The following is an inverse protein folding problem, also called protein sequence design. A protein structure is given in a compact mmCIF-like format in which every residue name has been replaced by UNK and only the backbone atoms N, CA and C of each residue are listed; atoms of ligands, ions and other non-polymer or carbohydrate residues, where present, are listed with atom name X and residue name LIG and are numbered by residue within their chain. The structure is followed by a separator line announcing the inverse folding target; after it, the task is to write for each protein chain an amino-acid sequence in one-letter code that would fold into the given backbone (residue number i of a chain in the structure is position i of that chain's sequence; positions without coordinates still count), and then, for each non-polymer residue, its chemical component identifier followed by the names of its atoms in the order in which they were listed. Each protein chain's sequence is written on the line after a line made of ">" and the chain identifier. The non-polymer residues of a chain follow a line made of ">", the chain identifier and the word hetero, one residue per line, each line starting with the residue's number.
data_IF_815878736009
#
_entry.id   IF_815878736009
#
_cell.length_a   1.000
_cell.length_b   1.000
_cell.length_c   1.000
_cell.angle_alpha   90.00
_cell.angle_beta   90.00
_cell.angle_gamma   90.00
#
_symmetry.space_group_name_H-M   'P 1'
#
loop_
_entity.id
_entity.type
_entity.pdbx_description
1 polymer ?
#
# COMPACT_ATOMS: atom_id res chain seq x y z
N UNK A 1 28.58 -19.20 -32.37
CA UNK A 1 27.50 -19.80 -31.26
C UNK A 1 27.44 -18.37 -29.96
N UNK A 2 28.52 -17.51 -29.29
CA UNK A 2 28.44 -16.79 -28.79
C UNK A 2 27.58 -15.57 -29.14
N UNK A 3 27.96 -14.89 -30.06
CA UNK A 3 27.31 -13.80 -30.59
C UNK A 3 25.77 -13.97 -30.90
N UNK A 4 25.22 -15.31 -31.17
CA UNK A 4 23.74 -15.31 -31.54
C UNK A 4 22.76 -15.45 -29.90
N UNK A 5 23.73 -15.88 -28.71
CA UNK A 5 23.49 -16.00 -27.81
C UNK A 5 23.72 -14.61 -26.98
N UNK A 6 24.65 -13.86 -27.41
CA UNK A 6 24.57 -12.13 -26.33
C UNK A 6 23.53 -11.57 -27.21
N UNK A 7 23.05 -11.63 -28.59
CA UNK A 7 22.22 -11.03 -29.39
C UNK A 7 20.83 -11.16 -29.12
N UNK A 8 20.42 -12.30 -28.35
CA UNK A 8 19.33 -13.29 -28.04
C UNK A 8 19.23 -12.43 -26.46
N UNK A 9 20.53 -12.67 -25.71
CA UNK A 9 20.01 -12.00 -24.55
C UNK A 9 19.67 -10.19 -24.53
N UNK A 10 20.41 -9.26 -25.56
CA UNK A 10 20.61 -8.32 -25.65
C UNK A 10 18.78 -7.53 -25.89
N UNK A 11 18.07 -8.68 -26.52
CA UNK A 11 17.02 -8.09 -27.09
C UNK A 11 15.83 -8.42 -26.52
N UNK A 12 16.07 -9.65 -25.76
CA UNK A 12 15.11 -10.46 -24.13
C UNK A 12 15.24 -9.07 -23.08
N UNK A 13 16.61 -8.17 -22.73
CA UNK A 13 16.74 -7.06 -21.97
C UNK A 13 16.01 -6.05 -22.25
N UNK A 14 16.09 -5.68 -23.59
CA UNK A 14 15.51 -4.17 -24.35
C UNK A 14 13.96 -4.87 -24.08
N UNK A 15 13.13 -5.90 -24.38
CA UNK A 15 11.96 -6.04 -24.48
C UNK A 15 11.72 -6.11 -23.60
N UNK A 16 12.30 -7.06 -21.91
CA UNK A 16 12.01 -6.78 -20.46
C UNK A 16 12.19 -5.19 -19.80
N UNK A 17 12.81 -4.14 -20.63
CA UNK A 17 13.15 -3.20 -20.23
C UNK A 17 11.07 -2.35 -20.82
N UNK A 18 11.13 -2.54 -21.83
CA UNK A 18 10.35 -1.62 -22.69
C UNK A 18 8.53 -2.27 -21.55
N UNK A 19 8.57 -3.83 -21.14
CA UNK A 19 7.51 -4.33 -20.38
C UNK A 19 7.69 -3.56 -19.14
N UNK A 20 8.40 -3.72 -18.54
CA UNK A 20 8.68 -2.55 -17.43
C UNK A 20 8.20 -0.94 -17.36
N UNK A 21 8.35 -0.51 -18.46
CA UNK A 21 8.26 0.75 -18.22
C UNK A 21 6.77 0.83 -18.88
N UNK A 22 5.78 -0.25 -19.78
CA UNK A 22 4.82 -0.46 -19.61
C UNK A 22 3.80 -0.38 -18.40
N UNK A 23 4.65 -1.31 -17.63
CA UNK A 23 3.93 -1.82 -16.25
C UNK A 23 3.61 -0.88 -15.38
N UNK A 24 4.70 -0.09 -15.34
CA UNK A 24 4.93 1.02 -14.51
C UNK A 24 4.11 2.35 -14.41
N UNK A 25 3.97 2.40 -15.89
CA UNK A 25 2.88 3.69 -16.89
C UNK A 25 1.36 2.94 -16.12
N UNK A 26 0.97 1.74 -16.44
CA UNK A 26 -0.38 1.56 -16.45
C UNK A 26 -0.42 1.58 -15.05
N UNK A 27 0.31 1.08 -13.86
CA UNK A 27 0.03 1.16 -12.59
C UNK A 27 -0.48 2.79 -12.29
N UNK A 28 0.77 3.72 -13.10
CA UNK A 28 -0.04 5.09 -12.42
C UNK A 28 -0.93 5.73 -13.16
N UNK A 29 -1.38 5.22 -13.90
CA UNK A 29 -2.24 5.65 -14.64
C UNK A 29 -4.36 4.90 -13.84
N UNK A 30 -3.88 3.73 -13.56
CA UNK A 30 -4.69 3.47 -12.54
C UNK A 30 -4.93 3.77 -11.07
N UNK A 31 -3.71 4.27 -10.48
CA UNK A 31 -3.39 4.63 -9.45
C UNK A 31 -3.91 6.23 -9.26
N UNK A 32 -3.95 6.90 -10.61
CA UNK A 32 -4.71 8.02 -10.83
C UNK A 32 -5.89 8.36 -10.99
N UNK A 33 -6.90 7.11 -11.47
CA UNK A 33 -7.84 7.09 -11.34
C UNK A 33 -9.10 7.60 -10.37
N UNK A 34 -10.46 7.72 -10.68
CA UNK A 34 -11.18 8.04 -9.43
C UNK A 34 -11.59 6.69 -8.08
N UNK A 35 -11.31 6.64 -7.08
CA UNK A 35 -11.52 5.18 -6.02
C UNK A 35 -12.63 4.90 -6.28
N UNK A 36 -12.93 3.50 -5.78
CA UNK A 36 -14.06 2.75 -6.26
C UNK A 36 -14.64 2.54 -4.57
N UNK A 37 -15.79 2.90 -4.53
CA UNK A 37 -16.49 2.57 -3.46
C UNK A 37 -17.21 1.57 -3.62
N UNK A 38 -16.61 0.39 -2.40
CA UNK A 38 -17.65 -1.00 -2.67
C UNK A 38 -18.28 -0.96 -1.01
N UNK A 39 -19.38 -1.07 -0.79
CA UNK A 39 -20.56 -1.76 -0.02
C UNK A 39 -20.98 -2.39 0.10
N UNK A 40 -20.89 -3.53 -1.25
CA UNK A 40 -21.60 -4.62 -0.96
C UNK A 40 -21.05 -5.98 -2.05
N UNK A 41 -21.76 -7.49 -1.93
CA UNK A 41 -21.89 -7.86 -3.34
C UNK A 41 -23.13 -7.74 -4.00
N UNK A 42 -22.80 -7.44 -5.49
CA UNK A 42 -21.75 -7.99 -5.97
C UNK A 42 -20.76 -6.98 -6.30
N UNK A 43 -19.51 -7.31 -6.01
CA UNK A 43 -18.53 -6.62 -6.54
C UNK A 43 -18.62 -5.88 -7.55
N UNK A 44 -17.50 -4.43 -8.06
CA UNK A 44 -17.24 -4.17 -9.46
C UNK A 44 -16.51 -5.07 -10.52
N UNK A 45 -15.79 -5.31 -10.05
CA UNK A 45 -14.45 -6.12 -10.46
C UNK A 45 -15.07 -8.02 -10.95
N UNK A 46 -16.37 -8.24 -9.99
CA UNK A 46 -16.55 -9.72 -10.32
C UNK A 46 -16.66 -10.10 -11.47
N UNK A 47 -17.02 -9.41 -13.26
CA UNK A 47 -16.31 -10.24 -14.24
C UNK A 47 -15.35 -9.67 -14.93
N UNK A 48 -14.69 -9.14 -14.55
CA UNK A 48 -13.76 -8.40 -15.07
C UNK A 48 -12.35 -7.83 -14.56
N UNK A 49 -11.97 -8.94 -13.38
CA UNK A 49 -10.64 -8.59 -12.39
C UNK A 49 -9.86 -7.54 -12.58
N UNK A 50 -9.25 -7.91 -14.05
CA UNK A 50 -7.73 -7.58 -14.40
C UNK A 50 -7.97 -6.05 -15.05
N UNK A 51 -9.10 -5.45 -15.02
CA UNK A 51 -9.29 -4.29 -15.52
C UNK A 51 -9.47 -2.85 -14.36
N UNK A 52 -9.65 -3.72 -12.91
CA UNK A 52 -9.66 -3.46 -11.74
C UNK A 52 -8.49 -3.44 -11.18
N UNK A 53 -7.61 -4.50 -11.44
CA UNK A 53 -6.29 -4.43 -10.80
C UNK A 53 -5.37 -2.90 -10.84
N UNK A 54 -4.39 -2.56 -9.47
CA UNK A 54 -4.02 -1.15 -9.09
C UNK A 54 -4.84 -0.34 -9.15
N UNK A 55 -6.40 -0.50 -8.87
CA UNK A 55 -7.19 0.27 -8.92
C UNK A 55 -7.00 1.16 -7.33
N UNK A 56 -7.45 1.90 -6.77
CA UNK A 56 -7.76 2.67 -5.46
C UNK A 56 -9.12 2.21 -5.02
N UNK A 57 -9.44 0.79 -3.99
CA UNK A 57 -10.72 0.89 -3.09
C UNK A 57 -11.04 1.28 -2.13
N UNK A 58 -12.03 1.66 -1.56
CA UNK A 58 -12.45 1.95 -0.78
C UNK A 58 -13.48 0.89 -0.22
N UNK A 59 -13.43 0.25 1.03
CA UNK A 59 -14.31 -0.68 1.34
C UNK A 59 -14.72 -0.21 3.18
N UNK A 60 -15.77 -0.31 3.86
CA UNK A 60 -16.12 -0.31 5.16
C UNK A 60 -16.63 -1.35 5.83
N UNK A 61 -16.08 -2.04 6.71
CA UNK A 61 -16.45 -3.57 7.40
C UNK A 61 -15.62 -3.42 8.74
N UNK A 62 -15.71 -5.10 9.35
CA UNK A 62 -15.42 -4.80 10.60
C UNK A 62 -14.43 -6.30 10.42
N UNK A 63 -13.01 -6.20 10.69
CA UNK A 63 -11.92 -7.30 10.49
C UNK A 63 -12.40 -8.60 11.22
N UNK A 64 -12.38 -9.64 10.88
CA UNK A 64 -12.51 -10.58 11.39
C UNK A 64 -11.25 -11.57 11.74
N UNK A 65 -10.84 -10.88 12.85
CA UNK A 65 -9.53 -11.65 13.78
C UNK A 65 -9.21 -13.08 14.11
N UNK A 66 -10.57 -13.78 13.90
CA UNK A 66 -10.42 -15.31 14.16
C UNK A 66 -10.10 -15.57 13.14
N UNK A 67 -9.92 -15.03 11.90
CA UNK A 67 -9.53 -16.04 10.77
C UNK A 67 -8.51 -15.55 9.97
N UNK A 68 -7.45 -14.18 11.07
CA UNK A 68 -6.33 -13.43 10.28
C UNK A 68 -5.34 -14.95 10.04
N UNK A 69 -4.80 -14.74 9.13
CA UNK A 69 -3.93 -15.24 7.90
C UNK A 69 -2.48 -14.08 8.21
N UNK A 70 -1.42 -15.73 8.32
CA UNK A 70 -0.19 -15.22 8.33
C UNK A 70 0.36 -15.70 7.05
N UNK A 71 1.15 -14.86 6.05
CA UNK A 71 1.82 -15.30 4.85
C UNK A 71 3.30 -14.48 4.93
N UNK A 72 3.85 -15.55 5.16
CA UNK A 72 5.48 -15.46 4.95
C UNK A 72 6.39 -17.18 5.07
N UNK A 73 7.46 -17.10 5.22
CA UNK A 73 8.44 -16.21 5.91
C UNK A 73 8.56 -15.00 4.88
N UNK A 74 8.39 -13.13 5.57
CA UNK A 74 8.95 -12.20 4.55
C UNK A 74 9.69 -10.80 5.06
N UNK A 75 10.99 -10.98 4.37
CA UNK A 75 11.67 -9.72 4.64
C UNK A 75 10.51 -8.23 4.96
N UNK A 76 10.61 -7.81 5.97
CA UNK A 76 9.98 -6.11 5.93
C UNK A 76 11.42 -5.29 6.64
N UNK A 77 10.54 -4.34 7.05
CA UNK A 77 11.48 -3.10 7.66
C UNK A 77 10.58 -2.50 8.88
N UNK A 78 11.17 -2.92 9.90
CA UNK A 78 10.71 -2.33 11.28
C UNK A 78 10.54 -0.31 11.31
N UNK A 79 10.26 -0.21 12.22
CA UNK A 79 9.87 1.32 12.93
C UNK A 79 11.28 2.28 12.36
N UNK A 80 12.49 1.20 13.12
CA UNK A 80 14.11 1.95 12.88
C UNK A 80 14.47 1.85 11.76
N UNK A 81 13.80 1.24 10.80
CA UNK A 81 14.07 0.87 9.18
C UNK A 81 15.22 -0.30 9.30
N UNK A 82 15.04 -0.95 9.43
CA UNK A 82 16.33 -2.44 9.76
C UNK A 82 15.67 -3.66 9.23
N UNK A 83 16.42 -4.62 8.06
CA UNK A 83 15.75 -5.50 7.93
C UNK A 83 14.76 -6.13 9.02
N UNK A 84 13.84 -6.84 8.89
CA UNK A 84 13.32 -7.75 9.73
C UNK A 84 12.67 -8.93 9.13
N UNK A 85 12.46 -9.86 10.06
CA UNK A 85 12.01 -11.02 9.05
C UNK A 85 10.24 -11.15 9.79
N UNK A 86 9.14 -11.34 8.86
CA UNK A 86 8.12 -11.48 9.42
C UNK A 86 7.39 -11.91 8.83
N UNK A 87 6.02 -11.37 8.53
CA UNK A 87 5.04 -12.25 7.80
C UNK A 87 3.90 -11.05 7.25
N UNK A 88 3.05 -11.11 6.56
CA UNK A 88 1.82 -10.48 5.61
C UNK A 88 1.35 -10.62 6.35
N UNK A 89 0.16 -10.02 7.20
CA UNK A 89 -0.61 -10.06 7.73
C UNK A 89 -2.48 -9.87 6.76
N UNK A 90 -2.99 -11.28 6.36
CA UNK A 90 -3.83 -10.93 5.26
C UNK A 90 -5.16 -11.15 6.72
N UNK A 91 -6.16 -10.16 6.38
CA UNK A 91 -7.25 -10.71 7.72
C UNK A 91 -8.53 -10.20 6.69
N UNK A 92 -9.64 -11.10 6.81
CA UNK A 92 -11.19 -10.99 5.95
C UNK A 92 -11.57 -9.54 6.75
N UNK A 93 -12.11 -8.92 5.91
CA UNK A 93 -13.09 -7.86 6.25
C UNK A 93 -14.39 -7.79 5.87
N UNK A 94 -15.23 -8.34 6.98
CA UNK A 94 -16.98 -8.19 6.72
C UNK A 94 -17.65 -7.11 6.15
N UNK A 95 -18.20 -6.81 5.28
CA UNK A 95 -19.07 -5.42 4.94
C UNK A 95 -20.05 -5.82 5.48
N UNK A 96 -21.24 -4.56 5.75
CA UNK A 96 -22.64 -4.75 6.71
C UNK A 96 -23.27 -5.67 5.56
N UNK A 97 -23.50 -6.08 4.39
CA UNK A 97 -24.35 -7.38 3.75
C UNK A 97 -24.33 -8.58 3.84
N UNK A 98 -22.69 -8.59 5.12
CA UNK A 98 -22.28 -9.92 5.21
C UNK A 98 -21.17 -10.26 4.17
N UNK A 99 -20.81 -9.79 2.81
CA UNK A 99 -19.69 -10.00 2.03
C UNK A 99 -18.44 -9.96 2.89
N UNK A 100 -17.49 -10.69 1.99
CA UNK A 100 -15.93 -10.41 2.09
C UNK A 100 -14.70 -9.61 1.57
N UNK A 101 -14.35 -9.02 1.82
CA UNK A 101 -13.05 -8.72 1.27
C UNK A 101 -11.67 -9.04 2.03
N UNK A 102 -10.90 -9.78 1.54
CA UNK A 102 -9.51 -10.09 2.07
C UNK A 102 -8.87 -8.89 1.88
N UNK A 103 -8.12 -8.40 3.31
CA UNK A 103 -7.07 -7.00 3.50
C UNK A 103 -5.86 -7.48 3.70
N UNK A 104 -4.82 -7.16 2.85
CA UNK A 104 -3.72 -7.47 3.30
C UNK A 104 -3.00 -6.27 3.99
N UNK A 105 -2.90 -6.31 5.42
CA UNK A 105 -2.70 -5.29 6.44
C UNK A 105 -1.26 -5.00 6.49
N UNK A 106 -0.44 -5.52 5.68
CA UNK A 106 1.07 -5.18 5.56
C UNK A 106 2.01 -6.31 6.14
N UNK A 107 3.03 -5.85 6.50
CA UNK A 107 4.40 -6.61 7.55
C UNK A 107 4.59 -6.43 8.95
N UNK A 108 4.30 -7.62 9.20
CA UNK A 108 4.36 -8.04 10.90
C UNK A 108 5.26 -8.48 11.13
N UNK A 109 6.49 -7.79 12.01
CA UNK A 109 7.73 -8.39 12.72
C UNK A 109 7.35 -9.69 13.22
N UNK A 110 8.61 -10.79 12.89
CA UNK A 110 8.16 -11.51 13.74
C UNK A 110 8.06 -12.11 15.41
N UNK A 111 8.40 -10.92 16.34
CA UNK A 111 8.77 -10.82 17.66
C UNK A 111 6.94 -10.39 17.85
N UNK A 112 6.43 -9.62 17.14
CA UNK A 112 5.20 -9.15 17.47
C UNK A 112 3.57 -10.17 16.71
N UNK A 113 3.98 -11.18 16.08
CA UNK A 113 3.37 -12.74 15.87
C UNK A 113 2.02 -12.74 16.99
N UNK A 114 2.64 -12.93 18.06
CA UNK A 114 1.56 -13.56 19.02
C UNK A 114 0.85 -12.53 18.97
N UNK A 115 -0.86 -13.03 18.69
CA UNK A 115 -2.19 -12.55 18.65
C UNK A 115 -2.72 -12.12 20.51
N UNK A 116 -1.72 -12.50 21.46
CA UNK A 116 -2.66 -12.35 22.84
C UNK A 116 -1.51 -11.16 23.05
N UNK A 117 -0.57 -10.43 22.16
CA UNK A 117 0.09 -9.30 22.13
C UNK A 117 -0.70 -7.91 21.31
N UNK A 118 -1.28 -8.45 21.32
CA UNK A 118 -2.12 -7.43 20.09
C UNK A 118 -3.49 -7.67 20.19
N UNK A 119 -4.48 -7.89 21.38
CA UNK A 119 -5.69 -7.54 21.64
C UNK A 119 -5.95 -6.79 20.75
N UNK A 120 -7.05 -6.73 19.15
CA UNK A 120 -7.36 -5.84 18.32
C UNK A 120 -9.29 -6.37 18.74
N UNK A 121 -10.07 -5.13 19.20
CA UNK A 121 -11.33 -5.24 19.46
C UNK A 121 -12.24 -5.31 18.06
N UNK A 122 -13.50 -5.64 17.56
CA UNK A 122 -13.81 -5.67 16.55
C UNK A 122 -14.90 -4.34 16.22
N UNK A 123 -13.99 -3.62 14.92
CA UNK A 123 -14.19 -2.48 15.02
C UNK A 123 -15.16 -2.17 13.86
N UNK A 124 -15.95 -1.01 13.78
CA UNK A 124 -15.75 -0.86 12.29
C UNK A 124 -14.60 0.04 11.69
N UNK A 125 -14.02 0.06 10.71
CA UNK A 125 -13.09 0.38 9.96
C UNK A 125 -13.19 0.59 8.29
N UNK A 126 -13.01 1.57 8.24
CA UNK A 126 -13.24 1.64 6.63
C UNK A 126 -11.34 1.73 6.37
N UNK A 127 -11.33 0.67 5.34
CA UNK A 127 -10.02 0.89 4.69
C UNK A 127 -9.84 1.01 3.15
N UNK A 128 -8.51 1.76 2.66
CA UNK A 128 -8.56 2.29 1.52
C UNK A 128 -6.81 1.38 1.07
N UNK A 129 -7.37 0.42 -0.15
CA UNK A 129 -5.87 0.06 -0.32
C UNK A 129 -6.17 -0.20 -2.16
N UNK A 130 -4.75 -0.60 -2.43
CA UNK A 130 -5.19 -1.42 -3.67
C UNK A 130 -5.04 -2.58 -4.27
N UNK A 131 -5.93 -2.69 -5.60
CA UNK A 131 -6.55 -3.79 -5.27
C UNK A 131 -5.58 -4.69 -6.36
N UNK A 132 -4.90 -5.99 -5.83
CA UNK A 132 -3.61 -6.78 -6.00
C UNK A 132 -4.30 -8.23 -6.52
N UNK A 133 -3.88 -8.78 -7.61
CA UNK A 133 -4.34 -10.32 -7.79
C UNK A 133 -3.81 -10.85 -6.66
N UNK A 134 -2.51 -10.83 -5.95
CA UNK A 134 -1.95 -11.32 -5.37
C UNK A 134 -0.51 -11.80 -6.01
N UNK A 135 -0.03 -12.86 -5.55
CA UNK A 135 1.29 -13.84 -6.40
C UNK A 135 1.27 -14.68 -7.30
N UNK A 136 1.81 -14.22 -8.32
CA UNK A 136 1.76 -14.76 -9.52
C UNK A 136 2.87 -15.74 -9.77
N UNK A 137 2.33 -16.81 -9.66
CA UNK A 137 3.41 -18.25 -9.73
C UNK A 137 4.66 -18.13 -11.06
N UNK A 138 5.99 -17.56 -11.17
CA UNK A 138 6.36 -18.17 -12.44
C UNK A 138 6.41 -19.24 -12.97
N UNK A 139 7.13 -19.84 -13.81
CA UNK A 139 6.52 -21.02 -14.48
C UNK A 139 7.32 -21.97 -12.96
N UNK A 140 8.93 -22.07 -12.97
CA UNK A 140 8.89 -22.55 -11.53
C UNK A 140 8.16 -22.91 -10.68
N UNK A 141 8.15 -21.55 -10.37
CA UNK A 141 6.58 -21.40 -8.90
C UNK A 141 5.28 -22.72 -9.48
N UNK A 142 5.35 -22.38 -10.33
CA UNK A 142 3.75 -23.52 -10.51
C UNK A 142 4.24 -24.80 -10.42
N UNK A 143 5.48 -25.21 -10.80
CA UNK A 143 5.59 -26.72 -10.52
C UNK A 143 5.87 -27.16 -9.18
N UNK A 144 7.07 -26.51 -8.81
CA UNK A 144 8.24 -26.41 -7.91
C UNK A 144 7.80 -25.79 -6.06
N UNK A 145 6.45 -25.32 -6.50
CA UNK A 145 6.29 -24.44 -5.21
C UNK A 145 5.67 -25.18 -4.40
N UNK A 146 6.10 -24.94 -2.82
CA UNK A 146 5.23 -25.43 -1.51
C UNK A 146 3.50 -24.92 -1.70
N UNK A 147 2.78 -26.00 -1.55
CA UNK A 147 1.37 -25.38 -1.60
C UNK A 147 1.32 -24.55 -0.13
N UNK A 148 0.40 -23.54 -0.06
CA UNK A 148 -0.54 -23.46 0.98
C UNK A 148 -0.94 -24.65 2.02
N UNK A 149 -1.15 -24.55 3.33
CA UNK A 149 -1.63 -25.22 3.91
C UNK A 149 -2.55 -24.70 4.56
N UNK A 150 -4.14 -24.49 4.30
CA UNK A 150 -4.84 -23.78 5.23
C UNK A 150 -5.47 -24.20 6.12
N UNK A 151 -5.74 -25.93 6.19
CA UNK A 151 -5.91 -26.57 6.94
C UNK A 151 -5.10 -26.66 8.71
N UNK A 152 -3.80 -25.83 8.49
CA UNK A 152 -3.01 -25.06 9.61
C UNK A 152 -3.04 -24.01 9.51
N UNK A 153 -3.77 -23.14 9.22
CA UNK A 153 -3.58 -21.42 8.76
C UNK A 153 -2.14 -21.47 8.39
N UNK A 154 -1.62 -22.21 7.56
CA UNK A 154 -0.01 -21.63 7.09
C UNK A 154 0.20 -21.36 5.37
N UNK A 155 0.18 -20.13 5.20
CA UNK A 155 0.40 -19.18 4.17
C UNK A 155 2.24 -19.10 3.77
N UNK A 156 2.19 -19.00 2.79
CA UNK A 156 3.63 -18.95 2.27
C UNK A 156 3.63 -17.94 1.21
N UNK A 157 2.57 -18.22 -0.02
CA UNK A 157 2.20 -17.07 -1.28
C UNK A 157 1.09 -16.18 -0.90
N UNK A 158 0.76 -15.12 -1.38
CA UNK A 158 -0.29 -14.41 -1.12
C UNK A 158 -1.42 -14.71 -2.68
N UNK A 159 -1.92 -15.70 -2.15
CA UNK A 159 -2.71 -16.28 -3.46
C UNK A 159 -4.47 -16.30 -2.74
N UNK A 160 -4.71 -15.41 -3.48
CA UNK A 160 -6.11 -14.73 -3.52
C UNK A 160 -7.72 -15.91 -3.42
N UNK A 161 -7.25 -17.32 -4.53
CA UNK A 161 -8.28 -18.11 -3.94
C UNK A 161 -7.67 -18.72 -2.94
N UNK A 162 -6.61 -19.00 -2.66
CA UNK A 162 -6.44 -20.16 -1.32
C UNK A 162 -6.21 -19.69 0.07
N UNK A 163 -6.26 -17.78 -0.09
CA UNK A 163 -6.69 -17.34 0.96
C UNK A 163 -8.52 -17.24 1.96
N UNK A 164 -8.67 -16.82 -0.08
CA UNK A 164 -10.42 -16.84 0.31
C UNK A 164 -10.75 -18.44 0.84
N UNK A 165 -10.59 -19.68 0.63
CA UNK A 165 -11.07 -21.16 1.19
C UNK A 165 -10.81 -20.57 2.94
N UNK A 166 -10.14 -20.37 3.41
CA UNK A 166 -10.07 -20.35 5.04
C UNK A 166 -10.83 -19.13 5.83
N UNK A 167 -11.08 -18.11 4.66
CA UNK A 167 -12.11 -17.07 5.39
C UNK A 167 -13.36 -17.23 5.33
N UNK A 168 -13.92 -18.36 5.25
CA UNK A 168 -15.70 -18.58 5.05
C UNK A 168 -16.31 -17.54 4.39
N UNK A 169 -16.13 -17.34 3.18
CA UNK A 169 -16.40 -15.90 2.41
C UNK A 169 -17.82 -16.23 2.49
N UNK A 170 -18.89 -15.47 2.33
CA UNK A 170 -20.33 -15.70 1.67
C UNK A 170 -20.34 -15.62 0.17
N UNK A 171 -19.35 -14.81 -0.35
CA UNK A 171 -19.16 -13.99 -1.87
C UNK A 171 -17.43 -14.64 -2.13
N UNK A 172 -17.57 -16.44 -2.28
CA UNK A 172 -16.33 -16.65 -2.35
C UNK A 172 -15.41 -16.31 -3.49
N UNK A 173 -16.59 -16.65 -4.56
CA UNK A 173 -15.98 -16.27 -6.16
C UNK A 173 -15.37 -15.01 -6.12
N UNK A 174 -15.97 -13.92 -5.88
CA UNK A 174 -15.23 -12.31 -5.69
C UNK A 174 -14.21 -12.23 -4.97
N UNK A 175 -14.13 -12.78 -3.59
CA UNK A 175 -12.99 -12.41 -2.91
C UNK A 175 -11.97 -13.37 -3.59
N UNK A 176 -12.14 -14.27 -4.22
CA UNK A 176 -11.09 -15.27 -4.97
C UNK A 176 -9.71 -14.90 -5.67
N UNK A 177 -11.04 -13.64 -6.51
CA UNK A 177 -10.35 -12.89 -7.25
C UNK A 177 -8.98 -12.05 -7.31
N UNK A 178 -9.33 -11.04 -6.06
CA UNK A 178 -8.30 -10.29 -5.70
C UNK A 178 -7.93 -10.55 -3.97
N UNK A 179 -7.37 -9.14 -3.81
CA UNK A 179 -6.59 -9.08 -2.43
C UNK A 179 -6.98 -7.36 -2.05
N UNK A 180 -6.77 -6.65 -1.22
CA UNK A 180 -6.85 -5.16 -1.20
C UNK A 180 -5.53 -4.74 -0.47
N UNK A 181 -4.37 -4.87 -0.88
CA UNK A 181 -3.42 -4.18 -0.26
C UNK A 181 -3.55 -2.75 0.78
N UNK A 182 -3.87 -2.78 1.74
CA UNK A 182 -4.22 -1.67 2.90
C UNK A 182 -3.10 -0.64 2.77
N UNK A 183 -2.85 0.45 2.82
CA UNK A 183 -2.21 1.80 3.06
C UNK A 183 -3.14 2.28 3.77
N UNK A 184 -4.38 2.39 4.31
CA UNK A 184 -4.98 3.14 5.46
C UNK A 184 -5.88 2.28 5.84
N UNK A 185 -6.09 2.29 6.56
CA UNK A 185 -6.83 1.59 7.80
C UNK A 185 -7.37 3.21 8.58
N UNK A 186 -8.62 3.21 8.42
CA UNK A 186 -9.16 4.43 9.18
C UNK A 186 -10.23 3.71 10.46
N UNK A 187 -10.47 4.04 11.60
CA UNK A 187 -11.17 3.15 12.74
C UNK A 187 -11.73 3.96 12.75
N UNK A 188 -13.04 3.96 12.97
CA UNK A 188 -14.61 4.15 13.59
C UNK A 188 -14.49 5.35 15.01
N UNK A 189 -13.96 4.54 15.51
CA UNK A 189 -13.69 5.21 17.31
C UNK A 189 -12.73 6.18 17.17
N UNK A 190 -12.00 6.51 16.16
CA UNK A 190 -11.25 7.94 15.88
C UNK A 190 -12.15 9.22 15.61
N UNK A 191 -12.46 9.87 16.24
CA UNK A 191 -13.27 10.87 16.21
C UNK A 191 -12.65 12.17 15.44
N UNK A 192 -13.32 12.49 14.38
CA UNK A 192 -12.90 13.36 13.56
C UNK A 192 -12.84 14.77 14.43
N UNK A 193 -12.63 15.13 15.18
CA UNK A 193 -11.64 16.86 16.24
C UNK A 193 -10.64 17.13 16.19
N UNK A 194 -9.56 16.24 15.60
CA UNK A 194 -8.05 16.44 15.94
C UNK A 194 -7.81 16.84 14.09
N UNK A 195 -7.39 18.13 13.99
CA UNK A 195 -6.54 18.40 13.33
C UNK A 195 -5.57 17.67 12.60
N UNK A 196 -4.74 17.00 13.07
CA UNK A 196 -3.50 15.96 12.79
C UNK A 196 -4.69 14.36 11.80
N UNK A 197 -5.67 14.16 12.23
CA UNK A 197 -6.25 12.83 11.34
C UNK A 197 -6.42 13.98 10.18
N UNK A 198 -6.98 14.79 10.27
CA UNK A 198 -7.16 14.98 8.50
C UNK A 198 -5.76 16.00 7.88
N UNK A 199 -5.28 15.97 8.63
CA UNK A 199 -3.52 15.94 8.06
C UNK A 199 -3.33 15.18 7.45
N UNK A 200 -3.58 13.92 8.01
CA UNK A 200 -3.06 12.59 7.50
C UNK A 200 -4.02 12.07 6.59
N UNK A 201 -5.37 12.23 6.70
CA UNK A 201 -6.46 12.16 5.64
C UNK A 201 -5.69 12.34 4.41
N UNK A 202 -5.56 13.86 3.84
CA UNK A 202 -5.18 14.58 3.09
C UNK A 202 -4.03 13.86 2.30
N UNK A 203 -3.10 14.00 3.38
CA UNK A 203 -2.06 13.38 2.96
C UNK A 203 -1.67 11.78 2.64
N UNK A 204 -2.49 10.55 2.43
CA UNK A 204 -2.48 9.24 1.27
C UNK A 204 -1.31 9.44 0.59
N UNK A 205 -0.14 9.90 0.66
CA UNK A 205 0.91 10.62 0.06
C UNK A 205 1.20 9.87 -1.07
N UNK A 206 1.81 10.92 -2.00
CA UNK A 206 1.98 10.46 -3.19
C UNK A 206 3.43 9.10 -2.93
N UNK A 207 4.10 9.21 -2.08
CA UNK A 207 5.10 8.55 -1.23
C UNK A 207 4.39 7.00 -1.49
N UNK A 208 3.53 6.70 -0.90
CA UNK A 208 2.80 5.42 -0.60
C UNK A 208 2.52 5.35 -1.82
N UNK A 209 1.44 5.52 -3.09
CA UNK A 209 0.97 4.94 -3.76
C UNK A 209 2.50 4.74 -4.51
N UNK A 210 3.58 5.98 -4.84
CA UNK A 210 4.47 5.45 -5.76
C UNK A 210 5.61 4.02 -5.27
N UNK A 211 5.27 3.76 -4.01
CA UNK A 211 6.37 2.50 -3.53
C UNK A 211 5.02 1.33 -4.52
N UNK A 212 3.71 1.71 -4.27
CA UNK A 212 2.60 0.59 -5.06
C UNK A 212 2.81 0.47 -6.58
N UNK A 213 3.62 2.05 -7.06
CA UNK A 213 3.75 2.25 -8.69
C UNK A 213 5.19 0.98 -8.90
N UNK A 214 5.86 0.91 -7.88
CA UNK A 214 7.30 0.09 -8.13
C UNK A 214 7.15 -1.45 -7.73
N UNK A 215 5.83 -1.59 -6.78
CA UNK A 215 5.65 -3.03 -6.36
C UNK A 215 5.83 -3.50 -5.24
N UNK A 216 5.34 -3.99 -4.21
CA UNK A 216 4.77 -4.07 -3.00
C UNK A 216 6.04 -4.74 -2.36
N UNK A 217 7.10 -5.65 -3.49
CA UNK A 217 8.23 -6.16 -2.82
C UNK A 217 9.73 -5.48 -2.46
N UNK A 218 9.22 -3.77 -3.28
CA UNK A 218 10.62 -2.77 -2.82
C UNK A 218 9.94 -2.26 -1.27
N UNK A 219 10.39 -3.37 -0.35
CA UNK A 219 10.42 -2.04 0.36
C UNK A 219 11.62 -0.78 0.08
N UNK A 220 11.30 0.48 0.19
CA UNK A 220 12.31 1.23 -0.04
C UNK A 220 13.66 1.51 1.24
N UNK A 221 14.13 0.78 1.15
CA UNK A 221 15.06 0.94 2.15
C UNK A 221 15.44 2.32 2.42
N UNK A 222 15.44 2.25 3.67
CA UNK A 222 16.18 3.56 4.57
C UNK A 222 17.35 4.73 3.47
N UNK A 223 18.08 3.89 3.02
CA UNK A 223 19.33 4.75 2.13
C UNK A 223 18.44 5.19 0.87
N UNK A 224 17.12 4.36 0.17
CA UNK A 224 16.95 4.50 -0.95
C UNK A 224 15.70 5.86 -0.50
N UNK A 225 15.13 5.62 0.35
CA UNK A 225 14.37 7.07 1.33
C UNK A 225 15.42 8.14 1.09
N UNK A 226 16.08 8.05 1.83
CA UNK A 226 17.27 9.22 1.36
C UNK A 226 17.95 9.49 0.52
N UNK A 227 18.72 8.52 -0.36
CA UNK A 227 19.38 8.69 -1.65
C UNK A 227 18.48 8.86 -3.22
N UNK A 228 16.92 8.77 -3.08
CA UNK A 228 16.41 9.21 -3.96
C UNK A 228 16.36 10.78 -4.62
N UNK A 229 15.65 11.06 -5.43
CA UNK A 229 15.77 11.92 -5.74
C UNK A 229 15.34 13.11 -4.97
N UNK A 230 16.27 13.55 -4.32
CA UNK A 230 15.68 14.22 -3.03
C UNK A 230 14.53 15.07 -2.60
N UNK A 231 13.59 15.81 -1.70
CA UNK A 231 12.35 15.78 -1.87
C UNK A 231 13.32 17.78 -2.67
N UNK A 232 12.50 18.05 -2.81
CA UNK A 232 13.04 19.24 -3.92
C UNK A 232 11.89 20.71 -3.35
N UNK A 233 12.47 20.92 -1.99
CA UNK A 233 11.71 22.00 -1.74
C UNK A 233 11.66 23.46 -2.74
N UNK A 234 12.34 23.49 -3.77
CA UNK A 234 12.37 24.49 -4.44
C UNK A 234 11.02 24.19 -5.39
N UNK A 235 10.09 23.40 -5.54
CA UNK A 235 9.20 23.48 -6.08
C UNK A 235 7.99 24.01 -5.78
N UNK A 236 6.82 24.14 -6.90
CA UNK A 236 5.71 24.91 -6.63
C UNK A 236 4.54 24.26 -5.57
N UNK A 237 4.55 22.84 -5.55
CA UNK A 237 3.65 22.06 -4.79
C UNK A 237 4.18 22.39 -3.29
N UNK A 238 5.28 23.30 -2.80
CA UNK A 238 5.38 23.84 -1.18
C UNK A 238 4.87 24.81 -1.00
N UNK A 239 4.11 25.15 0.42
CA UNK A 239 4.26 26.45 1.10
C UNK A 239 5.90 26.97 1.69
N UNK A 240 6.25 27.59 0.65
CA UNK A 240 7.76 28.43 1.45
C UNK A 240 7.25 29.14 2.58
N UNK A 241 6.48 29.70 2.54
CA UNK A 241 6.10 30.43 4.07
C UNK A 241 5.96 29.56 5.29
N UNK A 242 5.10 28.46 4.84
CA UNK A 242 4.70 27.55 6.14
C UNK A 242 6.06 26.88 6.13
N UNK A 243 7.12 26.53 5.37
CA UNK A 243 8.57 25.89 5.60
C UNK A 243 9.40 26.51 6.64
N UNK A 244 9.27 27.81 6.43
CA UNK A 244 10.52 29.05 7.01
C UNK A 244 9.53 29.11 8.18
N UNK A 245 8.19 28.97 9.06
CA UNK A 245 7.46 29.00 9.94
C UNK A 245 6.67 30.19 9.84
N UNK A 246 6.26 30.84 8.97
CA UNK A 246 5.07 32.21 8.64
C UNK A 246 4.19 31.80 8.08
N UNK A 247 2.97 30.88 7.67
CA UNK A 247 1.98 31.32 6.37
C UNK A 247 1.14 32.74 7.16
N UNK A 248 1.09 33.17 6.23
CA UNK A 248 0.22 34.80 6.06
C UNK A 248 -1.20 33.73 5.86
N UNK A 249 -1.48 32.94 5.41
CA UNK A 249 -3.26 31.97 5.59
C UNK A 249 -3.29 31.84 6.38
N UNK A 250 -2.60 31.40 7.25
CA UNK A 250 -2.74 30.60 8.99
C UNK A 250 -2.63 31.37 9.80
N UNK A 251 -2.26 32.35 9.78
CA UNK A 251 -1.63 33.73 10.52
C UNK A 251 -2.87 34.64 10.69
N UNK A 252 -3.83 34.81 9.65
CA UNK A 252 -4.95 35.81 9.33
C UNK A 252 -6.04 35.30 9.34
N UNK A 253 -6.07 33.89 9.55
CA UNK A 253 -7.80 33.24 9.88
C UNK A 253 -8.51 32.98 8.59
N UNK A 254 -8.26 33.51 7.64
CA UNK A 254 -8.86 33.33 5.98
C UNK A 254 -8.09 31.86 6.19
N UNK A 255 -9.10 30.77 5.95
CA UNK A 255 -9.46 29.74 4.67
C UNK A 255 -8.95 30.01 3.34
N UNK A 256 -7.48 30.18 3.79
CA UNK A 256 -7.25 30.62 2.18
C UNK A 256 -6.98 29.17 1.61
N UNK A 257 -7.88 29.09 0.46
CA UNK A 257 -7.30 27.59 -0.25
C UNK A 257 -5.83 27.86 -0.85
N UNK A 258 -4.94 27.49 -0.18
CA UNK A 258 -3.72 27.15 -0.46
C UNK A 258 -3.76 25.93 -0.62
N UNK A 259 -3.63 26.02 -2.53
CA UNK A 259 -3.52 24.93 -3.43
C UNK A 259 -2.05 23.92 -3.06
N UNK A 260 -0.94 24.61 -1.87
CA UNK A 260 0.03 24.17 -1.84
C UNK A 260 0.55 23.73 -0.31
N UNK A 261 1.42 22.56 0.00
CA UNK A 261 1.80 21.51 0.78
C UNK A 261 1.73 22.33 2.20
N UNK A 262 0.74 22.07 3.35
CA UNK A 262 1.58 22.49 4.61
C UNK A 262 1.68 20.98 5.49
N UNK A 263 2.26 20.63 5.52
CA UNK A 263 2.71 19.68 6.55
C UNK A 263 4.20 19.72 7.33
N UNK A 264 3.91 19.37 8.55
CA UNK A 264 4.67 19.47 9.48
C UNK A 264 6.19 18.53 9.59
N UNK A 265 5.52 17.63 9.11
CA UNK A 265 6.77 16.66 8.61
C UNK A 265 7.70 16.93 7.14
N UNK A 266 6.81 17.48 6.11
CA UNK A 266 7.72 17.84 5.16
C UNK A 266 8.48 19.23 5.99
N UNK A 267 8.57 19.56 6.83
CA UNK A 267 8.54 21.28 7.33
C UNK A 267 10.06 20.68 8.35
N UNK A 268 9.71 19.36 8.84
CA UNK A 268 10.83 18.61 9.69
C UNK A 268 12.20 18.46 9.02
N UNK A 269 11.98 17.74 7.86
CA UNK A 269 12.85 17.38 6.72
C UNK A 269 13.60 18.94 5.90
N UNK A 270 12.84 19.51 5.80
CA UNK A 270 12.99 21.04 5.14
C UNK A 270 14.18 21.20 6.15
N UNK A 271 14.09 21.27 7.41
CA UNK A 271 15.23 21.68 8.25
C UNK A 271 16.68 21.00 8.05
N UNK A 272 16.06 19.69 8.08
CA UNK A 272 16.75 18.72 8.05
C UNK A 272 17.77 18.18 7.05
N UNK A 273 17.33 19.35 5.68
CA UNK A 273 18.10 18.98 4.39
C UNK A 273 19.29 20.06 4.17
N UNK A 274 20.26 18.86 3.93
CA UNK A 274 21.69 19.34 3.45
C UNK A 274 21.80 20.85 2.54
N UNK A 275 20.69 21.54 2.03
CA UNK A 275 20.89 22.36 1.57
C UNK A 275 20.15 23.94 1.58
N UNK A 276 19.75 23.47 3.13
CA UNK A 276 18.71 24.13 4.20
C UNK A 276 18.65 25.80 3.85
N UNK A 277 20.34 26.21 4.27
CA UNK A 277 20.17 27.82 3.69
C UNK A 277 20.07 28.42 2.68
N UNK A 278 20.50 27.58 1.70
CA UNK A 278 19.83 27.52 0.05
C UNK A 278 18.32 28.30 0.01
N UNK A 279 17.73 26.99 0.42
CA UNK A 279 15.95 26.99 0.27
C UNK A 279 15.57 28.22 1.17
N UNK A 280 15.94 28.52 2.27
CA UNK A 280 15.34 29.45 3.36
C UNK A 280 15.39 30.45 2.24
N UNK A 281 16.89 31.06 1.32
CA UNK A 281 17.13 32.71 0.58
C UNK A 281 16.17 32.24 -0.86
N UNK A 282 15.12 31.32 -0.79
CA UNK A 282 14.36 31.20 -1.93
C UNK A 282 13.02 31.37 -1.56
#
# INVERSE_FOLDING_TARGET
>A
MCFLLVSSLGMWQLRRMKWKKELIEMRRQRLAMPRIQVTGSPFPWKDQVQDYIYRVVEVRGVFDHTNEMHVGPRPGSDESGETTPGVLVVTPLRLEDGSTVMVNRGHLAAHRMDRATRPEVPTWVRVRGVLEEGEIPNLIGRYARIKNRPDRNQYLYLIAPELAENANARNHEECSQAALQAFEPLYSNWRVEDDLSRMYLKDACSICLEAFVLGTNRDVSKKDKINGPGLNFSADDYCKYFLVGYCPGKTLGREVESNKLHSIGVREEFKAHKDYEKYKRS
#
